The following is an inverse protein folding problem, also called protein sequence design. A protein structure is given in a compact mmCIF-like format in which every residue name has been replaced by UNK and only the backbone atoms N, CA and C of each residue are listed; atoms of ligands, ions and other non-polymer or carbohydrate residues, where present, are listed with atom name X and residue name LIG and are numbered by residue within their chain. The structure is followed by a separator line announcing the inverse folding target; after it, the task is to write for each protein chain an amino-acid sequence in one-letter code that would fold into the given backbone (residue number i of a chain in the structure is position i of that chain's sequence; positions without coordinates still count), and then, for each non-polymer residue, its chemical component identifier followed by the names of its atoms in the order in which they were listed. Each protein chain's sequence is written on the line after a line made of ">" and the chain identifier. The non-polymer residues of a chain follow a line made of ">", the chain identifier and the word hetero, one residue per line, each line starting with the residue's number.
data_IF_860212168545
#
_entry.id   IF_860212168545
#
_cell.length_a   1.000
_cell.length_b   1.000
_cell.length_c   1.000
_cell.angle_alpha   90.00
_cell.angle_beta   90.00
_cell.angle_gamma   90.00
#
_symmetry.space_group_name_H-M   'P 1'
#
loop_
_entity.id
_entity.type
_entity.pdbx_description
1 polymer ?
#
# COMPACT_ATOMS: atom_id res chain seq x y z
N UNK A 1 16.13 -16.63 14.94
CA UNK A 1 14.44 -17.23 14.09
C UNK A 1 14.09 -15.65 13.71
N UNK A 2 13.56 -15.87 12.70
CA UNK A 2 13.54 -14.30 11.88
C UNK A 2 12.22 -14.19 12.18
N UNK A 3 11.29 -12.79 12.67
CA UNK A 3 10.37 -11.92 12.72
C UNK A 3 9.49 -11.29 11.51
N UNK A 4 8.22 -11.82 11.34
CA UNK A 4 7.62 -11.32 10.46
C UNK A 4 6.44 -10.56 10.89
N UNK A 5 6.51 -9.12 11.22
CA UNK A 5 5.08 -8.75 11.29
C UNK A 5 3.84 -8.54 10.13
N UNK A 6 2.49 -8.71 10.44
CA UNK A 6 1.54 -8.56 9.21
C UNK A 6 0.47 -7.84 10.16
N UNK A 7 -0.60 -7.01 9.82
CA UNK A 7 -1.60 -6.59 10.20
C UNK A 7 -2.48 -7.71 10.94
N UNK A 8 -2.94 -7.31 11.91
CA UNK A 8 -4.02 -8.49 13.23
C UNK A 8 -5.17 -9.13 12.16
N UNK A 9 -5.21 -8.39 11.36
CA UNK A 9 -6.62 -8.71 10.57
C UNK A 9 -7.15 -8.16 9.22
N UNK A 10 -7.98 -8.30 8.35
CA UNK A 10 -8.57 -7.03 7.80
C UNK A 10 -7.68 -7.76 6.27
N UNK A 11 -8.16 -7.27 5.29
CA UNK A 11 -7.71 -7.61 4.00
C UNK A 11 -6.39 -8.04 3.60
N UNK A 12 -4.97 -7.40 4.07
CA UNK A 12 -3.82 -7.62 3.98
C UNK A 12 -3.08 -8.67 4.85
N UNK A 13 -3.90 -9.30 6.03
CA UNK A 13 -4.25 -10.43 6.61
C UNK A 13 -4.39 -11.76 5.68
N UNK A 14 -5.81 -11.24 5.32
CA UNK A 14 -6.73 -12.92 4.98
C UNK A 14 -5.52 -13.14 3.30
N UNK A 15 -5.44 -12.00 2.60
CA UNK A 15 -4.29 -12.79 1.39
C UNK A 15 -3.09 -13.10 1.48
N UNK A 16 -2.47 -12.10 2.81
CA UNK A 16 -1.25 -12.44 3.45
C UNK A 16 -1.14 -14.70 3.60
N UNK A 17 -2.12 -14.88 4.70
CA UNK A 17 -2.23 -16.25 5.08
C UNK A 17 -2.64 -17.04 3.88
N UNK A 18 -3.59 -16.66 2.88
CA UNK A 18 -3.36 -17.53 1.42
C UNK A 18 -2.22 -17.85 1.40
N UNK A 19 -1.57 -16.83 0.46
CA UNK A 19 -0.64 -16.65 -0.08
C UNK A 19 0.74 -17.46 0.69
N UNK A 20 1.15 -17.39 1.84
CA UNK A 20 1.91 -18.26 2.70
C UNK A 20 1.27 -19.56 3.12
N UNK A 21 0.06 -20.08 2.58
CA UNK A 21 0.00 -21.38 2.89
C UNK A 21 0.72 -22.38 1.63
N UNK A 22 1.12 -21.76 0.82
CA UNK A 22 1.73 -22.53 -0.49
C UNK A 22 3.61 -22.60 0.15
N UNK A 23 3.65 -21.56 0.88
CA UNK A 23 5.38 -21.52 1.10
C UNK A 23 5.54 -22.27 2.78
N UNK A 24 4.22 -22.90 3.25
CA UNK A 24 5.09 -23.61 4.77
C UNK A 24 4.52 -24.76 5.24
N UNK A 25 4.84 -25.69 5.83
CA UNK A 25 5.27 -27.23 6.11
C UNK A 25 3.76 -27.66 6.52
N UNK A 26 3.51 -26.95 7.27
CA UNK A 26 2.36 -26.73 8.80
C UNK A 26 0.60 -25.73 8.12
N UNK A 27 0.01 -26.10 7.50
CA UNK A 27 -0.99 -24.61 7.02
C UNK A 27 -2.66 -25.19 7.55
N UNK A 28 -2.73 -26.04 8.56
CA UNK A 28 -3.80 -27.16 8.35
C UNK A 28 -5.29 -26.12 8.85
N UNK A 29 -4.35 -25.17 9.22
CA UNK A 29 -5.41 -23.75 10.43
C UNK A 29 -5.43 -22.61 9.79
N UNK A 30 -5.02 -22.31 9.08
CA UNK A 30 -4.50 -20.93 8.02
C UNK A 30 -6.29 -20.70 7.70
N UNK A 31 -7.11 -21.69 7.21
CA UNK A 31 -8.55 -20.98 6.53
C UNK A 31 -9.70 -20.67 7.75
N UNK A 32 -9.56 -21.81 8.84
CA UNK A 32 -10.02 -21.65 10.08
C UNK A 32 -9.63 -20.60 10.95
N UNK A 33 -8.48 -19.97 10.54
CA UNK A 33 -8.10 -18.87 11.26
C UNK A 33 -8.68 -17.93 10.70
N UNK A 34 -8.41 -17.36 9.53
CA UNK A 34 -9.23 -16.72 8.48
C UNK A 34 -10.68 -16.28 9.38
N UNK A 35 -11.26 -17.21 9.03
CA UNK A 35 -12.39 -17.31 9.30
C UNK A 35 -13.18 -16.71 11.00
N UNK A 36 -12.82 -17.44 11.78
CA UNK A 36 -12.86 -16.91 13.12
C UNK A 36 -12.63 -15.39 12.92
N UNK A 37 -11.32 -14.69 12.71
CA UNK A 37 -10.87 -12.93 12.43
C UNK A 37 -12.03 -12.42 11.90
N UNK A 38 -12.32 -12.76 10.98
CA UNK A 38 -13.94 -12.49 10.14
C UNK A 38 -15.24 -12.45 10.82
N UNK A 39 -15.19 -13.60 11.40
CA UNK A 39 -16.44 -13.48 12.45
C UNK A 39 -16.52 -12.50 13.58
N UNK A 40 -15.30 -12.35 14.06
CA UNK A 40 -14.59 -11.54 15.01
C UNK A 40 -14.65 -10.03 15.12
N UNK A 41 -14.74 -9.40 13.44
CA UNK A 41 -14.84 -8.52 13.60
C UNK A 41 -16.35 -7.87 13.19
N UNK A 42 -17.16 -8.83 13.15
CA UNK A 42 -18.60 -9.14 13.71
C UNK A 42 -19.11 -8.80 14.57
N UNK A 43 -18.00 -9.31 15.66
CA UNK A 43 -18.77 -9.26 17.15
C UNK A 43 -17.56 -8.35 17.75
N UNK A 44 -17.18 -7.36 17.11
CA UNK A 44 -16.41 -6.37 18.02
C UNK A 44 -17.50 -5.76 18.66
N UNK A 45 -17.21 -5.51 20.01
CA UNK A 45 -17.78 -4.82 21.18
C UNK A 45 -16.78 -3.80 22.01
N UNK A 46 -17.49 -2.49 22.80
CA UNK A 46 -16.55 -1.84 23.59
C UNK A 46 -16.42 -2.43 25.10
N UNK A 47 -17.58 -3.95 25.13
CA UNK A 47 -17.32 -4.62 26.27
C UNK A 47 -16.21 -5.70 25.91
N UNK A 48 -15.33 -5.51 26.46
CA UNK A 48 -14.42 -6.85 26.45
C UNK A 48 -14.46 -8.08 26.87
N UNK A 49 -15.72 -8.13 28.01
CA UNK A 49 -16.20 -9.18 28.28
C UNK A 49 -16.89 -10.36 27.07
N UNK A 50 -17.65 -9.60 25.96
CA UNK A 50 -18.26 -10.12 25.36
C UNK A 50 -17.43 -10.65 23.88
N UNK A 51 -16.35 -10.26 23.93
CA UNK A 51 -15.08 -10.33 22.98
C UNK A 51 -14.51 -11.36 23.96
N UNK A 52 -14.50 -11.36 25.06
CA UNK A 52 -13.42 -12.81 25.46
C UNK A 52 -14.81 -14.21 25.60
N UNK A 53 -16.00 -13.81 25.67
CA UNK A 53 -16.69 -15.04 25.80
C UNK A 53 -16.93 -15.55 24.16
N UNK A 54 -17.04 -14.57 23.10
CA UNK A 54 -16.41 -14.97 21.60
C UNK A 54 -15.07 -16.02 21.25
N UNK A 55 -14.14 -14.81 22.18
CA UNK A 55 -12.57 -15.89 22.10
C UNK A 55 -12.64 -16.72 22.66
N UNK A 56 -13.02 -17.31 23.62
CA UNK A 56 -13.24 -18.44 24.18
C UNK A 56 -14.18 -19.81 23.88
N UNK A 57 -15.30 -19.47 23.23
CA UNK A 57 -15.89 -20.83 21.98
C UNK A 57 -14.79 -21.02 20.99
N UNK A 58 -13.01 -20.64 20.99
CA UNK A 58 -11.89 -21.05 20.08
C UNK A 58 -10.96 -21.33 20.67
N UNK A 59 -10.77 -21.49 22.14
CA UNK A 59 -9.99 -21.98 22.97
C UNK A 59 -9.50 -22.98 23.24
N UNK A 60 -10.53 -24.04 22.94
CA UNK A 60 -9.86 -25.89 22.58
C UNK A 60 -8.83 -26.15 21.93
N UNK A 61 -8.71 -25.03 20.60
CA UNK A 61 -8.22 -25.38 19.22
C UNK A 61 -6.93 -24.73 19.19
N UNK A 62 -6.15 -24.28 20.23
CA UNK A 62 -5.30 -23.53 19.93
C UNK A 62 -5.24 -22.75 19.17
N UNK A 63 -6.10 -22.03 18.49
CA UNK A 63 -5.60 -20.97 17.43
C UNK A 63 -4.73 -19.55 18.28
N UNK A 64 -4.16 -19.37 17.07
CA UNK A 64 -2.98 -17.93 17.19
C UNK A 64 -4.04 -16.83 17.26
N UNK A 65 -5.09 -16.87 18.25
CA UNK A 65 -5.92 -15.77 18.24
C UNK A 65 -5.59 -14.59 19.97
N UNK A 66 -5.90 -13.29 19.32
CA UNK A 66 -5.67 -12.35 20.72
C UNK A 66 -7.10 -11.38 20.64
N UNK A 67 -7.18 -10.64 21.69
CA UNK A 67 -7.79 -9.49 21.85
C UNK A 67 -7.00 -8.13 21.47
N UNK A 68 -7.60 -7.37 20.94
CA UNK A 68 -7.19 -6.49 20.32
C UNK A 68 -8.26 -4.87 20.38
N UNK A 69 -7.70 -3.90 20.48
CA UNK A 69 -8.42 -2.48 20.25
C UNK A 69 -8.31 -2.20 18.94
N UNK A 70 -9.26 -1.62 18.21
CA UNK A 70 -9.89 -1.59 16.74
C UNK A 70 -9.67 0.41 16.83
N UNK A 71 -8.13 0.79 17.18
CA UNK A 71 -8.51 2.16 17.11
C UNK A 71 -8.52 3.21 16.01
N UNK A 72 -8.68 2.19 14.96
CA UNK A 72 -9.58 2.93 13.20
C UNK A 72 -10.51 3.34 13.88
N UNK A 73 -11.51 3.59 14.66
CA UNK A 73 -13.10 3.83 15.32
C UNK A 73 -12.71 4.43 16.31
N UNK A 74 -13.93 5.59 16.20
CA UNK A 74 -13.59 6.24 17.70
C UNK A 74 -14.43 5.62 18.80
N UNK A 75 -14.83 4.86 18.89
CA UNK A 75 -15.64 3.91 20.03
C UNK A 75 -14.77 3.20 20.45
N UNK A 76 -13.48 3.19 19.57
CA UNK A 76 -12.48 2.04 19.95
C UNK A 76 -12.77 1.00 20.51
N UNK A 77 -13.62 -0.14 19.74
CA UNK A 77 -14.51 -1.52 20.13
C UNK A 77 -13.07 -2.54 20.18
N UNK A 78 -13.03 -3.09 21.41
CA UNK A 78 -12.43 -4.29 21.14
C UNK A 78 -12.99 -5.32 20.15
N UNK A 79 -11.93 -6.51 20.05
CA UNK A 79 -12.18 -7.43 18.98
C UNK A 79 -11.15 -8.33 18.55
N UNK A 80 -11.37 -9.92 18.46
CA UNK A 80 -10.71 -10.98 17.80
C UNK A 80 -9.83 -10.68 16.68
N UNK A 81 -8.32 -10.76 16.80
CA UNK A 81 -7.80 -10.52 15.59
C UNK A 81 -6.06 -11.79 15.95
N UNK A 82 -5.33 -11.72 14.85
CA UNK A 82 -4.50 -12.56 14.77
C UNK A 82 -3.49 -12.29 15.57
N UNK A 83 -2.83 -13.34 16.54
CA UNK A 83 -1.84 -12.82 17.58
C UNK A 83 -0.51 -13.13 17.21
N UNK A 84 0.07 -14.62 16.81
CA UNK A 84 1.16 -15.01 16.13
C UNK A 84 1.05 -16.32 16.21
N UNK A 85 1.90 -17.01 14.84
CA UNK A 85 2.30 -18.28 14.59
C UNK A 85 3.38 -18.55 14.21
N UNK A 86 4.73 -19.68 14.62
CA UNK A 86 5.53 -20.17 14.17
C UNK A 86 5.19 -20.70 12.53
N UNK A 87 5.75 -20.72 11.53
CA UNK A 87 5.67 -21.27 10.28
C UNK A 87 6.88 -21.98 10.01
N UNK A 88 7.28 -23.05 9.25
CA UNK A 88 8.25 -23.48 8.66
C UNK A 88 8.25 -23.48 7.27
N UNK A 89 9.41 -22.78 6.35
CA UNK A 89 9.15 -22.81 5.33
C UNK A 89 9.89 -23.91 4.85
N UNK A 90 9.25 -24.72 3.55
CA UNK A 90 8.81 -25.58 2.76
C UNK A 90 10.13 -25.87 2.18
N UNK A 91 11.01 -24.92 1.54
CA UNK A 91 12.11 -24.64 0.92
C UNK A 91 13.35 -24.61 1.61
N UNK A 92 13.15 -23.97 2.42
CA UNK A 92 14.76 -23.95 3.34
C UNK A 92 14.62 -24.16 4.83
N UNK A 93 13.77 -24.73 5.41
CA UNK A 93 12.93 -25.55 6.65
C UNK A 93 13.40 -24.27 7.79
N UNK A 94 13.83 -22.80 7.15
CA UNK A 94 13.30 -21.73 8.09
C UNK A 94 12.69 -21.66 8.69
N UNK A 95 12.74 -21.72 10.08
CA UNK A 95 11.48 -21.01 11.39
C UNK A 95 11.09 -20.00 11.29
N UNK A 96 10.28 -18.89 11.02
CA UNK A 96 9.83 -17.79 11.09
C UNK A 96 8.56 -17.19 11.91
N UNK A 97 8.70 -16.54 12.61
CA UNK A 97 7.61 -16.51 14.12
C UNK A 97 6.75 -14.90 12.96
N UNK A 98 5.82 -15.23 12.79
CA UNK A 98 4.55 -14.30 11.99
C UNK A 98 3.75 -13.97 13.16
N UNK A 99 3.79 -12.62 13.97
CA UNK A 99 2.99 -12.02 14.79
C UNK A 99 1.95 -10.34 14.09
N UNK A 100 0.70 -10.56 14.58
CA UNK A 100 -0.31 -9.40 14.30
C UNK A 100 0.14 -8.37 15.01
N UNK A 101 0.10 -7.42 14.50
CA UNK A 101 0.21 -5.52 14.33
C UNK A 101 -0.67 -4.87 14.14
N UNK A 102 -0.83 -3.88 14.70
CA UNK A 102 -1.43 -3.03 14.35
C UNK A 102 -1.46 -2.45 12.85
N UNK A 103 -2.34 -2.39 11.50
CA UNK A 103 -1.86 -2.29 10.03
C UNK A 103 -1.68 -0.62 9.96
N UNK A 104 -0.76 0.25 11.20
CA UNK A 104 0.09 1.52 10.77
C UNK A 104 1.38 1.78 11.59
N UNK A 105 1.67 0.24 12.50
CA UNK A 105 2.68 0.02 13.05
C UNK A 105 3.80 -0.94 12.34
N UNK A 106 3.60 -1.78 11.29
CA UNK A 106 4.24 -2.94 10.53
C UNK A 106 5.39 -2.28 10.50
N UNK A 107 5.34 -1.28 9.23
CA UNK A 107 6.83 -0.36 9.09
C UNK A 107 7.84 0.16 10.61
N UNK A 108 7.07 0.56 11.53
CA UNK A 108 7.47 1.10 12.63
C UNK A 108 8.05 0.08 13.76
N UNK A 109 7.63 -1.46 13.84
CA UNK A 109 8.46 -2.28 14.62
C UNK A 109 9.74 -2.67 13.68
N UNK A 110 9.76 -2.02 12.57
CA UNK A 110 11.21 -2.79 11.29
C UNK A 110 12.06 -2.02 11.98
N UNK A 111 11.69 -0.67 11.77
CA UNK A 111 12.15 0.60 12.40
C UNK A 111 12.61 0.67 13.79
N UNK A 112 12.42 0.56 14.89
CA UNK A 112 12.80 -0.21 16.16
C UNK A 112 13.99 -1.42 16.45
N UNK A 113 13.87 -1.83 15.44
CA UNK A 113 14.56 -3.19 15.70
C UNK A 113 13.45 -4.47 16.17
N UNK A 114 12.35 -4.70 16.01
CA UNK A 114 11.12 -5.17 16.73
C UNK A 114 10.96 -5.91 16.23
N UNK A 115 11.33 -6.18 14.91
CA UNK A 115 10.30 -6.74 13.62
C UNK A 115 11.92 -6.66 12.83
N UNK A 116 11.85 -8.29 11.84
CA UNK A 116 13.40 -8.36 11.03
C UNK A 116 12.44 -7.90 9.84
N UNK A 117 11.19 -8.27 9.61
CA UNK A 117 10.40 -7.95 8.27
C UNK A 117 8.69 -7.56 8.66
N UNK A 118 8.00 -6.74 7.69
CA UNK A 118 6.87 -6.43 7.99
C UNK A 118 6.26 -6.29 6.50
N UNK A 119 4.94 -6.87 6.78
CA UNK A 119 3.75 -6.09 5.69
C UNK A 119 3.81 -5.04 6.14
N UNK A 120 3.62 -3.88 5.37
CA UNK A 120 3.08 -2.57 5.01
C UNK A 120 2.92 -1.98 4.26
N UNK A 121 1.55 -0.75 4.16
CA UNK A 121 1.42 -0.46 2.94
C UNK A 121 2.70 1.07 2.18
N UNK A 122 2.90 1.35 1.27
CA UNK A 122 3.38 1.99 1.35
C UNK A 122 3.06 3.58 1.30
N UNK A 123 1.82 3.86 1.58
CA UNK A 123 1.39 4.82 2.11
C UNK A 123 1.38 5.09 4.15
N UNK A 124 1.68 3.81 3.91
CA UNK A 124 2.10 3.52 5.66
C UNK A 124 3.13 4.14 5.97
N UNK A 125 4.09 3.73 5.08
CA UNK A 125 5.38 4.08 4.80
C UNK A 125 6.08 5.48 4.92
N UNK A 126 4.88 6.30 3.70
CA UNK A 126 5.12 7.27 3.62
C UNK A 126 5.03 8.17 5.23
N UNK A 127 3.38 7.78 5.62
CA UNK A 127 3.00 8.49 6.72
C UNK A 127 4.37 8.54 8.46
N UNK A 128 5.04 7.37 8.00
CA UNK A 128 5.77 6.98 9.01
C UNK A 128 7.33 7.76 9.11
N UNK A 129 7.41 7.74 7.71
CA UNK A 129 9.19 8.33 6.94
C UNK A 129 8.74 9.65 6.52
N UNK A 130 8.37 9.98 5.82
CA UNK A 130 8.17 11.75 5.08
C UNK A 130 9.17 12.49 5.36
N UNK A 131 9.14 12.61 6.35
CA UNK A 131 10.16 14.31 7.14
C UNK A 131 11.65 13.50 7.08
N UNK A 132 11.75 12.41 7.24
CA UNK A 132 13.02 11.77 7.33
C UNK A 132 13.44 11.78 5.71
N UNK A 133 12.80 11.49 4.57
CA UNK A 133 13.22 11.52 2.98
C UNK A 133 13.69 12.28 3.08
N UNK A 134 15.30 12.09 2.02
CA UNK A 134 15.91 13.13 1.41
C UNK A 134 15.27 14.38 0.85
N UNK A 135 14.50 13.68 -0.43
CA UNK A 135 13.29 14.45 -1.22
C UNK A 135 11.86 14.20 -0.69
N UNK A 136 11.02 14.28 0.14
CA UNK A 136 9.92 13.64 0.23
C UNK A 136 8.81 14.16 -1.12
N UNK A 137 9.09 15.18 -1.16
CA UNK A 137 8.13 15.61 -2.80
C UNK A 137 8.33 14.73 -3.56
N UNK A 138 9.47 14.14 -3.96
CA UNK A 138 9.47 13.08 -5.41
C UNK A 138 9.59 11.86 -5.38
N UNK A 139 9.37 10.99 -3.89
CA UNK A 139 9.01 10.02 -3.27
C UNK A 139 7.29 9.23 -3.36
N UNK A 140 6.76 9.60 -4.77
CA UNK A 140 5.68 9.31 -5.05
C UNK A 140 5.38 7.37 -5.36
N UNK A 141 6.18 6.75 -5.83
CA UNK A 141 6.81 5.68 -6.00
C UNK A 141 7.49 4.69 -4.77
N UNK A 142 6.91 3.68 -4.42
CA UNK A 142 7.99 2.76 -3.54
C UNK A 142 8.94 2.73 -4.56
N UNK A 143 9.23 2.69 -5.57
CA UNK A 143 10.78 2.38 -6.51
C UNK A 143 11.80 3.21 -5.88
N UNK A 144 11.22 4.88 -5.62
CA UNK A 144 12.35 5.33 -5.25
C UNK A 144 12.54 5.87 -3.91
N UNK A 145 11.99 5.07 -2.87
CA UNK A 145 11.97 5.13 -1.80
C UNK A 145 12.99 4.69 -1.10
N UNK A 146 13.50 3.70 -1.18
CA UNK A 146 15.12 3.46 -0.90
C UNK A 146 16.75 4.11 -0.92
N UNK A 147 15.97 4.45 -2.23
CA UNK A 147 17.41 5.88 -2.72
C UNK A 147 17.07 7.43 -2.24
N UNK A 148 15.86 7.73 -1.24
CA UNK A 148 15.76 8.52 -0.89
C UNK A 148 15.51 8.47 0.81
N UNK A 149 15.99 7.06 0.79
CA UNK A 149 16.14 6.86 2.79
C UNK A 149 17.71 7.02 2.82
N UNK A 150 17.75 8.09 4.07
CA UNK A 150 18.95 8.22 4.31
C UNK A 150 20.05 6.91 5.07
N UNK A 151 21.07 6.78 4.71
CA UNK A 151 22.01 5.60 4.90
C UNK A 151 21.78 5.32 6.78
N UNK A 152 21.50 5.54 7.25
CA UNK A 152 21.33 5.69 8.75
C UNK A 152 19.72 5.00 9.37
N UNK A 153 19.10 4.81 8.39
CA UNK A 153 17.28 4.19 8.54
C UNK A 153 17.59 2.85 8.29
N UNK A 154 17.34 2.00 8.69
CA UNK A 154 17.77 0.41 9.48
C UNK A 154 16.18 -0.13 7.76
N UNK A 155 15.03 0.88 7.41
CA UNK A 155 14.00 0.22 7.29
C UNK A 155 14.13 0.12 5.37
N UNK A 156 13.92 -0.65 5.04
CA UNK A 156 14.25 -0.72 3.37
C UNK A 156 13.09 -1.77 2.77
N UNK A 157 12.51 -1.08 1.40
CA UNK A 157 11.53 -2.07 0.93
C UNK A 157 12.28 -3.41 0.84
N UNK A 158 11.78 -3.99 0.29
CA UNK A 158 12.17 -5.83 -0.29
C UNK A 158 11.74 -5.54 -1.71
N UNK A 159 10.03 -5.44 -1.85
CA UNK A 159 9.45 -5.26 -3.31
C UNK A 159 8.17 -5.93 -2.25
N UNK A 160 7.10 -5.68 -3.73
CA UNK A 160 5.72 -6.15 -4.09
C UNK A 160 5.44 -7.84 -3.25
N UNK A 161 4.91 -7.51 -2.10
CA UNK A 161 3.87 -8.65 -1.49
C UNK A 161 2.97 -9.50 -2.50
N UNK A 162 2.34 -8.58 -3.81
CA UNK A 162 1.66 -9.27 -4.74
C UNK A 162 0.63 -9.76 -3.63
N UNK A 163 -0.15 -8.92 -3.42
CA UNK A 163 -1.61 -9.70 -2.30
C UNK A 163 -2.78 -9.00 -3.54
N UNK A 164 -3.26 -10.17 -3.88
CA UNK A 164 -4.21 -10.17 -4.91
C UNK A 164 -5.82 -10.13 -4.16
N UNK A 165 -6.77 -9.42 -4.68
CA UNK A 165 -7.91 -9.30 -4.34
C UNK A 165 -9.25 -9.89 -5.42
N UNK A 166 -10.08 -10.08 -4.98
CA UNK A 166 -11.58 -10.60 -6.41
C UNK A 166 -11.68 -8.68 -6.83
N UNK A 167 -11.29 -8.56 -8.06
CA UNK A 167 -12.14 -7.61 -8.70
C UNK A 167 -13.60 -8.04 -9.85
N UNK A 168 -14.72 -7.12 -9.05
CA UNK A 168 -16.00 -7.83 -9.50
C UNK A 168 -16.07 -7.22 -10.74
N UNK A 169 -15.25 -5.77 -11.27
CA UNK A 169 -15.06 -4.97 -12.12
C UNK A 169 -14.38 -5.93 -13.50
N UNK A 170 -13.78 -6.50 -12.96
CA UNK A 170 -12.68 -7.20 -14.18
C UNK A 170 -13.21 -8.91 -14.21
N UNK A 171 -13.89 -9.87 -13.13
CA UNK A 171 -14.02 -11.01 -12.94
C UNK A 171 -12.88 -11.52 -12.93
N UNK A 172 -11.70 -11.16 -12.14
CA UNK A 172 -10.73 -11.45 -11.79
C UNK A 172 -9.60 -11.42 -10.52
N UNK A 173 -8.88 -12.18 -9.70
CA UNK A 173 -7.78 -11.68 -9.13
C UNK A 173 -7.18 -10.87 -9.59
N UNK A 174 -6.95 -9.11 -8.77
CA UNK A 174 -5.87 -8.16 -9.27
C UNK A 174 -5.51 -7.50 -8.40
N UNK A 175 -4.12 -7.60 -7.65
CA UNK A 175 -3.17 -7.05 -7.18
C UNK A 175 -4.17 -6.00 -5.97
N UNK A 176 -3.96 -5.50 -4.42
CA UNK A 176 -4.62 -4.21 -3.89
C UNK A 176 -3.77 -3.43 -4.05
N UNK A 177 -4.12 -2.66 -5.57
CA UNK A 177 -3.20 -1.49 -5.57
C UNK A 177 -4.14 -0.50 -4.86
N UNK A 178 -3.47 0.85 -4.74
CA UNK A 178 -4.89 1.94 -4.58
C UNK A 178 -3.71 2.83 -4.85
N UNK A 179 -4.50 4.01 -5.30
CA UNK A 179 -4.06 5.40 -5.42
C UNK A 179 -4.46 6.59 -4.53
N UNK A 180 -4.10 7.30 -3.91
CA UNK A 180 -4.07 8.39 -3.23
C UNK A 180 -4.26 10.08 -4.59
N UNK A 181 -5.58 9.82 -4.38
CA UNK A 181 -6.32 10.75 -5.77
C UNK A 181 -7.07 12.45 -4.86
N UNK A 182 -7.01 12.82 -5.82
CA UNK A 182 -8.01 14.39 -5.28
C UNK A 182 -9.43 14.02 -5.60
N UNK A 183 -10.16 14.42 -4.72
CA UNK A 183 -11.91 14.35 -4.90
C UNK A 183 -12.40 15.28 -4.67
N UNK A 184 -13.72 15.09 -5.75
CA UNK A 184 -14.61 16.69 -5.37
C UNK A 184 -16.16 16.26 -6.23
N UNK A 185 -16.95 16.88 -5.67
CA UNK A 185 -18.30 17.42 -6.02
C UNK A 185 -18.68 17.84 -7.22
N UNK A 186 -18.15 18.57 -7.73
CA UNK A 186 -18.25 19.57 -9.07
C UNK A 186 -17.24 19.11 -10.05
N UNK A 187 -17.63 18.76 -11.10
CA UNK A 187 -16.62 18.56 -12.60
C UNK A 187 -16.09 20.27 -12.70
N UNK A 188 -14.86 20.17 -12.20
CA UNK A 188 -14.46 21.75 -12.50
C UNK A 188 -14.23 22.26 -14.08
N UNK A 189 -15.05 23.46 -13.89
CA UNK A 189 -15.21 23.97 -15.37
C UNK A 189 -13.54 24.38 -16.01
N UNK A 190 -13.21 23.41 -17.01
CA UNK A 190 -12.09 23.76 -17.96
C UNK A 190 -10.64 24.28 -17.61
N UNK A 191 -9.91 23.56 -17.43
CA UNK A 191 -8.24 24.14 -17.87
C UNK A 191 -7.23 23.62 -16.92
N UNK A 192 -7.27 22.40 -16.52
CA UNK A 192 -6.14 21.57 -15.63
C UNK A 192 -5.84 20.31 -15.94
N UNK A 193 -4.90 20.43 -16.73
CA UNK A 193 -4.45 19.00 -17.68
C UNK A 193 -3.69 17.99 -16.10
N UNK A 194 -3.14 18.63 -15.71
CA UNK A 194 -2.59 17.46 -14.26
C UNK A 194 -2.60 17.97 -12.75
N UNK A 195 -3.39 16.77 -11.79
CA UNK A 195 -3.44 17.22 -10.56
C UNK A 195 -2.66 18.02 -10.00
N UNK A 196 -1.18 18.08 -10.10
CA UNK A 196 -0.10 19.09 -9.58
C UNK A 196 -0.86 20.66 -9.80
N UNK A 197 -0.95 20.67 -11.56
CA UNK A 197 -1.67 22.44 -11.35
C UNK A 197 -2.87 22.26 -10.80
N UNK A 198 -3.84 21.58 -10.51
CA UNK A 198 -4.75 21.86 -9.57
C UNK A 198 -4.33 22.24 -8.39
N UNK A 199 -3.85 21.37 -7.84
CA UNK A 199 -2.98 21.38 -6.52
C UNK A 199 -2.40 22.81 -6.35
N UNK A 200 -1.57 23.49 -7.34
CA UNK A 200 -0.77 24.56 -6.97
C UNK A 200 -2.33 25.75 -6.82
N UNK A 201 -2.98 25.41 -7.73
CA UNK A 201 -4.34 26.25 -7.68
C UNK A 201 -5.06 26.35 -6.62
N UNK A 202 -5.16 25.14 -5.75
CA UNK A 202 -5.47 25.09 -4.31
C UNK A 202 -5.13 25.63 -3.17
N UNK A 203 -3.43 25.72 -3.56
CA UNK A 203 -2.32 26.24 -2.62
C UNK A 203 -2.82 28.01 -2.95
N UNK A 204 -3.03 28.93 -4.14
CA UNK A 204 -2.84 29.98 -4.28
C UNK A 204 -4.06 30.60 -3.68
N UNK A 205 -6.12 29.87 -4.09
CA UNK A 205 -6.81 30.13 -3.50
C UNK A 205 -7.61 29.69 -2.15
N UNK A 206 -6.11 29.05 -2.09
CA UNK A 206 -6.41 28.48 -0.11
C UNK A 206 -7.95 27.87 0.18
N UNK A 207 -8.29 26.77 -0.91
CA UNK A 207 -9.56 26.11 -0.61
C UNK A 207 -9.47 24.87 -0.43
N UNK A 208 -10.17 24.66 0.70
CA UNK A 208 -10.49 23.69 1.73
C UNK A 208 -10.20 22.25 1.19
N UNK A 209 -9.45 21.66 2.11
CA UNK A 209 -8.68 20.14 1.53
C UNK A 209 -8.71 19.36 2.08
N UNK A 210 -10.11 18.37 2.46
CA UNK A 210 -10.47 17.54 3.57
C UNK A 210 -9.30 16.44 3.46
N UNK A 211 -8.85 16.03 4.27
CA UNK A 211 -7.90 14.00 4.41
C UNK A 211 -8.23 13.64 5.81
N UNK A 212 -8.08 12.37 5.19
CA UNK A 212 -7.90 11.91 6.44
C UNK A 212 -7.07 12.13 7.60
N UNK A 213 -7.25 11.92 9.00
CA UNK A 213 -6.39 12.36 9.93
C UNK A 213 -5.02 11.58 9.90
N UNK A 214 -4.72 10.37 9.69
CA UNK A 214 -3.62 9.73 9.08
C UNK A 214 -2.62 10.22 8.36
N UNK A 215 -2.70 11.00 7.12
CA UNK A 215 -2.26 11.26 6.07
C UNK A 215 -1.72 12.91 6.01
N UNK A 216 -2.77 13.55 7.33
CA UNK A 216 -2.79 15.07 7.25
C UNK A 216 -1.36 15.38 7.36
N UNK A 217 -0.15 14.92 8.14
CA UNK A 217 1.11 15.41 8.32
C UNK A 217 1.71 14.98 7.12
N UNK A 218 1.57 14.14 6.15
CA UNK A 218 2.51 13.47 5.08
C UNK A 218 2.06 14.85 3.97
N UNK A 219 0.75 15.09 4.00
CA UNK A 219 0.37 16.07 3.18
C UNK A 219 0.64 17.69 3.59
N UNK A 220 0.71 17.80 4.41
CA UNK A 220 1.28 19.17 5.00
C UNK A 220 3.04 18.80 4.84
N UNK A 221 3.46 18.49 4.66
CA UNK A 221 4.85 18.04 4.81
C UNK A 221 5.20 18.32 3.30
N UNK A 222 4.62 17.60 2.67
CA UNK A 222 4.74 17.43 0.56
C UNK A 222 4.27 18.54 0.06
N UNK A 223 2.63 18.99 0.78
CA UNK A 223 1.94 20.22 0.56
C UNK A 223 1.73 21.64 1.76
N UNK A 224 2.84 22.57 1.85
CA UNK A 224 2.51 22.99 3.11
C UNK A 224 2.12 24.35 2.75
N UNK A 225 1.50 24.28 1.54
CA UNK A 225 0.50 25.89 1.87
C UNK A 225 -0.63 25.48 1.07
N UNK A 226 -1.13 24.05 1.16
CA UNK A 226 -2.33 23.72 0.95
C UNK A 226 -3.64 23.42 2.19
N UNK A 227 -4.44 24.08 2.63
CA UNK A 227 -5.10 24.71 3.75
C UNK A 227 -6.43 22.89 3.94
N UNK A 228 -5.13 22.46 4.75
CA UNK A 228 -5.52 20.62 5.08
C UNK A 228 -6.17 20.82 6.36
N UNK A 229 -7.75 20.62 6.37
CA UNK A 229 -8.68 19.68 7.44
C UNK A 229 -8.70 18.24 7.35
N UNK A 230 -8.14 17.90 8.62
CA UNK A 230 -8.37 16.88 9.15
C UNK A 230 -9.84 15.90 9.43
N UNK A 231 -10.21 14.87 8.28
CA UNK A 231 -11.41 14.27 8.74
C UNK A 231 -11.16 13.05 8.92
N UNK A 232 -12.82 12.06 9.36
CA UNK A 232 -12.29 10.90 9.65
C UNK A 232 -12.77 10.11 8.54
N UNK A 233 -14.07 10.85 7.34
CA UNK A 233 -14.65 10.15 6.54
C UNK A 233 -14.52 11.53 5.17
N UNK A 234 -13.29 11.11 4.44
CA UNK A 234 -13.37 12.14 3.36
C UNK A 234 -14.21 12.66 2.31
N UNK A 235 -14.80 11.64 2.17
CA UNK A 235 -15.88 11.37 1.16
C UNK A 235 -16.94 12.23 1.44
N UNK A 236 -17.52 12.03 2.87
CA UNK A 236 -19.05 12.64 3.18
C UNK A 236 -18.76 14.09 3.40
N UNK A 237 -17.06 14.43 3.91
CA UNK A 237 -16.81 15.64 4.45
C UNK A 237 -16.75 16.70 3.04
N UNK A 238 -16.36 15.96 1.90
CA UNK A 238 -16.53 16.55 0.33
C UNK A 238 -17.93 16.63 -0.22
N UNK A 239 -19.00 15.82 0.40
CA UNK A 239 -20.56 15.69 0.10
C UNK A 239 -20.99 16.57 0.76
N UNK A 240 -20.75 17.11 1.84
CA UNK A 240 -21.70 17.81 2.69
C UNK A 240 -20.77 19.24 2.82
N UNK A 241 -20.22 19.76 2.45
CA UNK A 241 -19.05 20.55 2.02
C UNK A 241 -20.31 21.98 1.51
N UNK A 242 -20.70 23.24 1.89
CA UNK A 242 -20.90 24.05 1.20
C UNK A 242 -19.94 24.91 0.74
N UNK A 243 -18.81 24.60 0.36
CA UNK A 243 -17.74 25.30 0.31
C UNK A 243 -17.60 24.73 -0.96
N UNK A 244 -16.90 25.01 -2.42
CA UNK A 244 -15.82 24.38 -3.57
C UNK A 244 -15.12 23.38 -2.76
N UNK A 245 -15.07 22.64 -1.83
CA UNK A 245 -14.17 21.77 -0.98
C UNK A 245 -13.66 21.00 -2.31
N UNK A 246 -12.17 20.05 -1.32
CA UNK A 246 -12.06 19.05 -2.24
C UNK A 246 -11.38 17.92 -0.94
N UNK A 247 -11.27 16.75 -1.92
CA UNK A 247 -10.57 15.62 -0.86
C UNK A 247 -9.46 14.95 -1.00
N UNK A 248 -8.66 14.43 -0.56
CA UNK A 248 -7.16 14.07 -0.85
C UNK A 248 -7.95 12.30 -0.14
N UNK A 249 -8.17 11.55 -1.64
CA UNK A 249 -8.41 10.13 -0.37
C UNK A 249 -7.38 9.17 -1.13
N UNK A 250 -7.83 7.77 -0.52
CA UNK A 250 -7.01 6.66 -1.12
C UNK A 250 -8.28 6.17 -2.02
N UNK A 251 -7.99 5.86 -2.89
CA UNK A 251 -9.22 5.22 -4.10
C UNK A 251 -8.43 3.52 -4.70
N UNK A 252 -8.94 2.75 -4.51
CA UNK A 252 -9.21 1.61 -5.11
C UNK A 252 -9.68 1.08 -5.93
N UNK A 253 -11.27 0.86 -5.93
CA UNK A 253 -12.22 0.59 -7.17
C UNK A 253 -13.06 1.84 -7.78
N UNK A 254 -13.18 2.50 -6.53
CA UNK A 254 -13.74 4.06 -7.25
C UNK A 254 -15.03 3.42 -7.14
N UNK A 255 -16.00 2.95 -5.52
CA UNK A 255 -17.03 2.24 -5.73
C UNK A 255 -18.55 3.21 -5.11
N UNK A 256 -17.24 3.97 -3.86
CA UNK A 256 -17.83 4.68 -2.93
C UNK A 256 -17.68 5.97 -3.48
N UNK A 257 -16.93 6.67 -4.41
CA UNK A 257 -17.20 8.01 -4.93
C UNK A 257 -18.52 7.66 -6.03
N UNK A 258 -18.65 6.56 -7.26
CA UNK A 258 -19.36 6.46 -7.99
C UNK A 258 -21.40 6.62 -7.19
N UNK A 259 -21.16 6.10 -5.45
CA UNK A 259 -22.02 5.69 -5.10
C UNK A 259 -22.04 7.09 -4.41
N UNK A 260 -21.24 8.14 -4.14
CA UNK A 260 -21.26 9.11 -3.45
C UNK A 260 -21.27 10.62 -4.77
N UNK A 261 -21.62 10.16 -6.40
CA UNK A 261 -21.77 11.01 -6.90
C UNK A 261 -20.21 12.18 -6.91
N UNK A 262 -19.23 11.42 -6.77
CA UNK A 262 -18.18 11.95 -6.26
C UNK A 262 -17.07 11.94 -8.00
N UNK A 263 -16.09 13.28 -8.33
CA UNK A 263 -15.85 12.84 -9.32
C UNK A 263 -14.41 12.47 -8.79
N UNK A 264 -13.36 12.20 -9.39
CA UNK A 264 -11.84 11.30 -8.94
C UNK A 264 -10.90 12.62 -10.38
N UNK A 265 -10.32 12.94 -9.96
CA UNK A 265 -9.17 13.95 -11.04
C UNK A 265 -8.05 13.74 -10.82
N UNK A 266 -7.42 13.77 -11.98
CA UNK A 266 -5.70 13.14 -12.72
C UNK A 266 -5.46 12.12 -12.44
N UNK A 267 -3.97 11.93 -12.38
CA UNK A 267 -3.41 10.84 -11.93
C UNK A 267 -3.65 10.91 -10.24
N UNK A 268 -2.87 9.67 -9.80
CA UNK A 268 -2.83 9.44 -8.01
C UNK A 268 -1.33 10.09 -7.95
N UNK A 269 -1.82 10.86 -6.83
CA UNK A 269 -0.61 11.66 -6.12
C UNK A 269 0.87 10.85 -5.96
N UNK A 270 0.18 9.44 -5.36
CA UNK A 270 1.10 8.22 -5.07
C UNK A 270 0.01 6.94 -5.43
N UNK A 271 0.85 5.53 -5.80
CA UNK A 271 0.32 4.56 -5.65
C UNK A 271 0.93 3.86 -4.50
N UNK A 272 -0.23 3.19 -3.36
CA UNK A 272 -0.07 2.48 -2.70
C UNK A 272 -0.45 0.79 -2.91
N UNK A 273 0.59 0.00 -2.78
CA UNK A 273 0.19 -1.36 -2.24
C UNK A 273 1.19 -2.19 -1.35
N UNK A 274 0.83 -3.27 -0.86
CA UNK A 274 1.70 -4.22 0.30
C UNK A 274 2.98 -4.38 -0.12
N UNK A 275 4.01 -4.42 0.57
CA UNK A 275 5.11 -4.54 0.39
C UNK A 275 5.90 -5.03 1.49
N UNK A 276 6.54 -6.08 1.13
CA UNK A 276 7.57 -6.29 2.55
C UNK A 276 8.59 -5.36 2.37
N UNK A 277 8.83 -4.65 3.67
CA UNK A 277 10.19 -3.96 4.95
C UNK A 277 10.50 -4.77 5.64
N UNK A 278 11.67 -4.62 5.18
CA UNK A 278 13.22 -5.78 5.70
C UNK A 278 13.98 -4.54 6.55
N UNK A 279 14.51 -5.06 7.69
CA UNK A 279 15.82 -4.74 8.71
C UNK A 279 16.56 -4.89 7.78
N UNK A 280 17.03 -3.66 7.36
CA UNK A 280 18.29 -3.88 6.40
C UNK A 280 19.46 -4.24 6.82
N UNK A 281 19.69 -3.83 8.31
CA UNK A 281 21.30 -4.10 9.14
C UNK A 281 21.08 -5.82 9.27
N UNK A 282 20.04 -5.98 9.48
CA UNK A 282 19.81 -7.52 10.13
C UNK A 282 20.04 -8.36 8.38
N UNK A 283 19.83 -7.92 7.39
CA UNK A 283 19.43 -8.43 6.35
C UNK A 283 21.48 -8.80 5.74
N UNK A 284 21.93 -7.70 6.28
CA UNK A 284 22.96 -7.51 5.80
C UNK A 284 24.21 -8.62 6.76
N UNK A 285 23.66 -9.27 7.65
CA UNK A 285 24.54 -10.24 8.78
C UNK A 285 24.47 -11.43 8.10
N UNK A 286 25.71 -11.86 7.86
CA UNK A 286 25.65 -13.60 6.67
C UNK A 286 25.26 -14.47 7.97
N UNK A 287 25.58 -14.30 9.05
CA UNK A 287 24.72 -15.66 10.19
C UNK A 287 23.06 -15.34 10.20
N UNK A 288 22.45 -14.51 9.09
CA UNK A 288 21.19 -14.57 9.63
C UNK A 288 20.36 -15.07 8.27
N UNK A 289 18.96 -15.66 8.86
CA UNK A 289 18.15 -16.69 7.52
C UNK A 289 17.62 -15.47 7.15
N UNK A 290 17.69 -14.36 7.40
CA UNK A 290 16.28 -13.54 7.14
C UNK A 290 16.53 -12.90 5.11
N UNK A 291 17.89 -12.90 4.50
CA UNK A 291 18.06 -13.29 3.44
C UNK A 291 17.76 -14.29 2.66
N UNK A 292 17.26 -15.79 3.24
CA UNK A 292 16.51 -16.65 2.61
C UNK A 292 15.60 -17.00 3.28
N UNK A 293 14.55 -16.07 4.17
CA UNK A 293 13.47 -15.89 4.50
C UNK A 293 12.73 -15.20 3.36
N UNK A 294 13.49 -14.09 2.90
CA UNK A 294 12.96 -12.93 1.63
C UNK A 294 13.18 -13.81 0.49
N UNK A 295 13.91 -14.12 0.17
CA UNK A 295 14.39 -15.14 -0.95
C UNK A 295 12.75 -16.06 -1.30
N UNK A 296 12.29 -16.94 0.07
CA UNK A 296 11.41 -17.74 0.08
C UNK A 296 10.36 -16.87 -0.12
N UNK A 297 10.13 -15.73 0.08
CA UNK A 297 9.10 -15.12 0.06
C UNK A 297 8.79 -14.31 -1.21
N UNK A 298 9.18 -14.60 -2.14
CA UNK A 298 9.80 -13.90 -3.73
C UNK A 298 9.15 -12.41 -3.58
N UNK A 299 9.89 -11.63 -2.94
CA UNK A 299 9.46 -10.24 -3.50
C UNK A 299 9.19 -9.88 -4.86
N UNK A 300 8.09 -9.29 -5.53
CA UNK A 300 8.08 -8.91 -7.01
C UNK A 300 8.41 -7.30 -7.14
N UNK A 301 9.49 -7.67 -7.74
CA UNK A 301 10.16 -6.17 -8.34
C UNK A 301 9.09 -5.12 -9.06
N UNK A 302 9.99 -3.81 -8.98
CA UNK A 302 9.11 -2.51 -9.38
C UNK A 302 9.00 -2.91 -10.50
N UNK A 303 9.61 -3.18 -11.91
CA UNK A 303 9.30 -3.16 -13.40
C UNK A 303 8.98 -4.47 -13.71
N UNK A 304 8.94 -5.46 -12.97
CA UNK A 304 8.77 -7.17 -13.05
C UNK A 304 7.59 -7.05 -13.83
N UNK A 305 7.19 -8.23 -14.31
CA UNK A 305 6.64 -8.50 -15.60
C UNK A 305 4.99 -8.74 -14.67
N UNK A 306 4.95 -9.27 -13.66
CA UNK A 306 3.29 -9.63 -12.98
C UNK A 306 3.00 -8.72 -12.27
N UNK A 307 3.69 -7.67 -11.58
CA UNK A 307 3.57 -6.07 -11.55
C UNK A 307 2.81 -5.30 -12.39
N UNK A 308 3.04 -5.05 -13.63
CA UNK A 308 2.93 -4.33 -14.79
C UNK A 308 1.66 -5.10 -14.84
N UNK A 309 1.36 -6.22 -15.20
CA UNK A 309 0.08 -7.12 -15.85
C UNK A 309 -1.06 -6.41 -14.58
N UNK A 310 -0.61 -6.47 -13.65
CA UNK A 310 -1.50 -6.24 -12.28
C UNK A 310 -2.13 -4.36 -12.06
N UNK A 311 -0.72 -3.60 -12.44
CA UNK A 311 -1.04 -2.89 -12.60
C UNK A 311 -2.00 -2.06 -13.76
N UNK A 312 -2.15 -2.84 -14.87
CA UNK A 312 -2.72 -2.24 -15.94
C UNK A 312 -4.24 -2.87 -15.67
N UNK A 313 -4.28 -4.39 -14.72
CA UNK A 313 -5.69 -4.59 -14.50
C UNK A 313 -6.28 -3.84 -13.46
N UNK A 314 -5.34 -3.45 -12.60
CA UNK A 314 -6.20 -2.13 -11.70
C UNK A 314 -6.58 -0.96 -12.24
N UNK A 315 -5.73 -0.43 -12.88
CA UNK A 315 -5.91 1.06 -13.54
C UNK A 315 -7.00 0.75 -14.83
N UNK A 316 -7.16 -0.57 -15.26
CA UNK A 316 -8.25 -0.71 -16.19
C UNK A 316 -9.77 -0.83 -15.49
N UNK A 317 -9.90 -1.48 -14.11
CA UNK A 317 -10.56 -1.33 -13.69
C UNK A 317 -11.22 -0.35 -12.93
N UNK A 318 -10.32 0.24 -12.61
CA UNK A 318 -10.28 1.49 -12.44
C UNK A 318 -11.73 2.72 -13.09
N UNK A 319 -10.81 2.50 -14.10
CA UNK A 319 -11.53 2.87 -15.57
C UNK A 319 -12.75 3.15 -15.93
N UNK A 320 -13.11 1.47 -16.07
CA UNK A 320 -14.12 0.57 -16.50
C UNK A 320 -14.98 1.27 -14.97
N UNK A 321 -15.65 1.70 -13.89
CA UNK A 321 -15.93 1.71 -12.73
C UNK A 321 -15.86 3.06 -12.58
N UNK A 322 -15.35 4.22 -12.94
CA UNK A 322 -15.45 5.35 -12.79
C UNK A 322 -16.10 5.66 -13.94
N UNK A 323 -15.99 5.82 -15.00
CA UNK A 323 -16.41 6.38 -16.54
C UNK A 323 -15.86 7.56 -16.46
N UNK A 324 -16.76 8.51 -17.28
CA UNK A 324 -16.70 9.97 -16.92
C UNK A 324 -16.23 10.51 -15.64
N UNK A 325 -16.85 10.00 -14.94
CA UNK A 325 -16.35 10.78 -13.54
C UNK A 325 -14.74 10.21 -12.99
N UNK A 326 -13.58 10.03 -13.94
CA UNK A 326 -12.32 10.17 -13.71
C UNK A 326 -12.16 11.09 -14.77
N UNK A 327 -12.15 12.71 -13.62
CA UNK A 327 -11.81 13.49 -14.77
C UNK A 327 -10.39 13.78 -14.76
N UNK A 328 -9.91 14.08 -16.23
CA UNK A 328 -8.07 14.40 -17.10
C UNK A 328 -7.59 12.69 -16.56
N UNK A 329 -8.42 11.94 -16.36
CA UNK A 329 -7.66 10.61 -16.32
C UNK A 329 -6.33 10.22 -17.36
N UNK A 330 -5.27 9.92 -17.16
CA UNK A 330 -4.04 9.58 -17.57
C UNK A 330 -4.49 9.19 -19.33
N UNK A 331 -4.09 9.45 -20.06
CA UNK A 331 -3.98 9.27 -21.75
C UNK A 331 -3.20 8.07 -21.69
N UNK A 332 -1.83 8.20 -21.51
CA UNK A 332 -0.73 7.39 -20.94
C UNK A 332 -0.36 6.76 -19.80
N UNK A 333 -1.10 5.40 -19.82
CA UNK A 333 -1.15 4.82 -18.92
C UNK A 333 0.95 4.59 -18.22
N UNK A 334 1.73 4.98 -18.68
CA UNK A 334 3.11 4.60 -18.78
C UNK A 334 3.81 5.65 -17.70
N UNK A 335 2.76 7.25 -17.58
CA UNK A 335 2.72 7.71 -16.51
C UNK A 335 2.40 7.69 -14.52
N UNK A 336 2.12 5.97 -15.15
CA UNK A 336 2.06 5.83 -13.56
C UNK A 336 2.88 5.31 -13.17
N UNK A 337 3.75 4.31 -14.19
CA UNK A 337 4.83 3.75 -13.57
C UNK A 337 6.14 4.45 -13.19
N UNK A 338 6.52 5.82 -14.54
CA UNK A 338 7.61 6.67 -14.03
C UNK A 338 7.30 7.85 -14.53
N UNK A 339 7.25 8.92 -14.31
CA UNK A 339 7.84 10.38 -14.93
C UNK A 339 9.39 10.42 -15.63
N UNK A 340 9.30 11.65 -16.68
CA UNK A 340 10.68 11.57 -17.42
C UNK A 340 11.56 12.09 -16.40
N UNK A 341 10.80 12.95 -15.14
CA UNK A 341 11.33 13.76 -14.19
C UNK A 341 12.37 12.29 -13.01
N UNK A 342 11.40 11.71 -12.70
CA UNK A 342 12.00 10.43 -11.98
C UNK A 342 12.91 9.49 -12.56
N UNK A 343 13.17 9.47 -13.82
CA UNK A 343 14.32 8.92 -14.67
C UNK A 343 15.52 9.84 -14.50
N UNK A 344 15.19 11.18 -14.20
CA UNK A 344 16.70 11.70 -13.95
C UNK A 344 16.59 12.28 -12.76
N UNK A 345 15.43 12.14 -11.62
CA UNK A 345 15.86 11.57 -10.04
C UNK A 345 16.47 10.53 -9.89
N UNK A 346 16.47 9.69 -10.56
CA UNK A 346 17.15 8.22 -10.59
C UNK A 346 16.23 7.17 -10.03
N UNK A 347 14.77 7.18 -10.47
CA UNK A 347 14.61 5.62 -10.68
C UNK A 347 15.27 4.80 -11.44
N UNK A 348 15.63 4.10 -10.60
CA UNK A 348 15.63 2.33 -11.37
C UNK A 348 15.69 1.11 -11.07
N UNK A 349 15.77 -0.04 -11.83
CA UNK A 349 15.32 -0.85 -11.24
C UNK A 349 16.10 -1.57 -10.01
N UNK A 350 14.69 -2.05 -9.25
CA UNK A 350 14.51 -1.92 -7.85
C UNK A 350 15.79 -3.08 -7.51
N UNK A 351 16.53 -3.36 -6.78
CA UNK A 351 17.19 -4.35 -5.79
C UNK A 351 17.62 -3.74 -4.60
N UNK A 352 17.21 -4.90 -3.82
CA UNK A 352 18.02 -4.76 -2.49
C UNK A 352 19.34 -4.81 -2.10
N UNK A 353 19.92 -5.29 -2.99
CA UNK A 353 21.53 -5.40 -3.69
C UNK A 353 22.19 -4.19 -3.57
N UNK A 354 21.87 -3.26 -4.19
CA UNK A 354 22.15 -1.84 -4.56
C UNK A 354 22.00 -0.80 -4.25
N UNK A 355 22.28 -0.78 -2.49
CA UNK A 355 21.63 0.14 -1.49
C UNK A 355 22.46 1.64 -1.91
N UNK A 356 23.30 1.64 -2.38
CA UNK A 356 24.25 2.73 -2.74
C UNK A 356 23.59 3.40 -4.14
N UNK A 357 23.06 3.22 -4.94
CA UNK A 357 22.69 4.04 -5.96
C UNK A 357 21.85 5.31 -5.68
N UNK A 358 22.59 6.60 -6.12
CA UNK A 358 22.07 8.23 -6.29
C UNK A 358 21.60 8.11 -7.51
N UNK A 359 21.40 9.40 -8.35
CA UNK A 359 21.04 9.97 -8.92
C UNK A 359 22.50 10.61 -9.73
N UNK A 360 23.38 11.20 -9.40
CA UNK A 360 24.52 10.74 -9.96
C UNK A 360 25.63 9.59 -10.18
N UNK A 361 24.76 8.46 -9.92
CA UNK A 361 25.74 7.14 -10.41
C UNK A 361 25.44 7.14 -11.69
N UNK A 362 26.36 6.91 -12.65
CA UNK A 362 26.57 6.27 -13.52
C UNK A 362 26.70 4.43 -13.77
N UNK A 363 26.42 4.50 -12.54
CA UNK A 363 26.70 2.69 -12.86
C UNK A 363 25.21 1.61 -13.40
N UNK A 364 25.56 1.10 -14.51
CA UNK A 364 24.21 0.71 -15.01
C UNK A 364 23.19 1.36 -15.81
N UNK A 365 23.44 3.01 -15.71
CA UNK A 365 22.47 3.82 -16.20
C UNK A 365 21.75 3.16 -17.89
N UNK A 366 22.72 2.63 -18.73
CA UNK A 366 21.90 1.97 -20.01
C UNK A 366 21.06 0.74 -19.76
N UNK A 367 21.52 0.12 -18.80
CA UNK A 367 20.56 -1.01 -18.24
C UNK A 367 19.35 -0.68 -17.54
N UNK A 368 19.31 0.02 -17.06
CA UNK A 368 18.13 0.67 -15.99
C UNK A 368 16.85 1.77 -17.17
N UNK A 369 17.77 2.21 -18.00
CA UNK A 369 17.29 3.09 -19.38
C UNK A 369 16.20 1.86 -20.05
N UNK A 370 16.94 0.84 -20.41
CA UNK A 370 16.24 0.19 -21.41
C UNK A 370 15.18 -1.02 -20.30
N UNK A 371 15.64 -1.31 -19.21
CA UNK A 371 14.47 -1.74 -18.22
C UNK A 371 13.49 -0.67 -18.45
N UNK A 372 13.69 0.23 -18.22
CA UNK A 372 12.24 1.18 -17.95
C UNK A 372 11.60 1.36 -19.64
N UNK A 373 12.24 1.32 -20.58
CA UNK A 373 11.73 1.08 -21.77
C UNK A 373 10.95 0.16 -22.04
N UNK A 374 11.70 -1.66 -21.49
CA UNK A 374 10.78 -2.24 -21.91
C UNK A 374 9.43 -2.37 -20.99
N UNK A 375 9.63 -2.06 -19.81
CA UNK A 375 8.55 -1.84 -18.69
C UNK A 375 7.39 -1.30 -19.49
N UNK A 376 7.41 0.41 -19.81
CA UNK A 376 6.40 1.04 -20.43
C UNK A 376 5.76 0.29 -21.54
N UNK A 377 6.52 -0.24 -21.99
CA UNK A 377 6.41 -1.17 -23.87
C UNK A 377 5.14 -2.32 -23.18
N UNK A 378 5.65 -2.80 -22.08
CA UNK A 378 5.06 -4.09 -21.50
C UNK A 378 3.85 -3.60 -20.97
N UNK A 379 3.91 -2.55 -19.77
CA UNK A 379 2.29 -2.04 -19.52
C UNK A 379 1.71 -1.57 -20.48
N UNK A 380 2.19 -0.76 -21.77
CA UNK A 380 1.04 -0.42 -22.69
C UNK A 380 0.28 -1.26 -23.52
N UNK A 381 1.48 -2.99 -23.47
CA UNK A 381 0.73 -4.07 -23.58
C UNK A 381 -0.38 -4.38 -23.38
N UNK A 382 -0.30 -4.90 -22.20
CA UNK A 382 -1.15 -5.34 -20.99
C UNK A 382 -2.15 -4.55 -20.68
N UNK A 383 -2.73 -2.87 -21.00
CA UNK A 383 -3.41 -2.71 -20.77
C UNK A 383 -4.35 -2.54 -22.18
N UNK A 384 -3.69 -2.35 -23.04
CA UNK A 384 -4.53 -2.47 -24.34
C UNK A 384 -5.28 -3.78 -24.82
N UNK A 385 -4.41 -4.89 -24.58
CA UNK A 385 -4.98 -6.33 -24.35
C UNK A 385 -6.27 -6.67 -23.64
N UNK A 386 -6.23 -5.44 -22.26
CA UNK A 386 -7.43 -5.77 -21.66
C UNK A 386 -8.53 -4.66 -22.17
N UNK A 387 -8.34 -3.78 -22.66
CA UNK A 387 -9.75 -3.11 -23.96
C UNK A 387 -10.00 -3.73 -24.48
N UNK A 388 -9.30 -4.80 -25.40
CA UNK A 388 -9.38 -5.34 -26.71
C UNK A 388 -10.13 -6.45 -26.82
N UNK A 389 -10.49 -7.11 -25.09
CA UNK A 389 -11.26 -8.46 -24.50
C UNK A 389 -12.96 -7.70 -24.48
N UNK A 390 -13.27 -6.89 -25.28
CA UNK A 390 -14.26 -6.00 -25.04
C UNK A 390 -15.59 -7.18 -25.46
#
# INVERSE_FOLDING_TARGET
>A
MISLTIPQSGRTFENFMHKIKDNVLENNNIDETIAIIKKGKKSKSPQISKVVDFLNNYQDKSYPLGIFVDRKREERPYRVGFLGTNFTLKENQIKMRVEGAEPHNCSTLVSLGEADIALAGFDELLTTTQEKLINPSVVTKWGLYNYNLPTSKKIRVAGSAMLKIWNATLDCYVQDIVGFFLIGKTNPSENFDHPKEYLEHLEKHRNIVYVKGRYADMVRSAYPKLNVISVHDVEDAVVDSTENALGLEIVQSGSTLRKKELYLFGKPLFISETLYVANYYTYMQKENDLSSVISTLNPVGYYEDERLSELAKWFYALEKNLGDNWINKPNDITTLLVSDLEIEEGLRPYRLATRYWSASDHYKVEEAHETIKQAKKQLLTYYNKLKEKK
#
